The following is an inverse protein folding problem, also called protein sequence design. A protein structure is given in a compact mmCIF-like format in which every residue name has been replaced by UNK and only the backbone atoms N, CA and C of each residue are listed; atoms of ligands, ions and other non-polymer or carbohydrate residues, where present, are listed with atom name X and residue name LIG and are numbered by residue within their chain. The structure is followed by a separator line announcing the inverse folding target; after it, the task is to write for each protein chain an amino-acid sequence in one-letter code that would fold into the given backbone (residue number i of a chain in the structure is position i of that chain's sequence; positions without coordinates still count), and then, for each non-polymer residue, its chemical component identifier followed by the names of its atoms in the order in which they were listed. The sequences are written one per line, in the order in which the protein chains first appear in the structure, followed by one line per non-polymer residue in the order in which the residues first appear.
data_IF_738364539549
#
_entry.id   IF_738364539549
#
_cell.length_a   1.000
_cell.length_b   1.000
_cell.length_c   1.000
_cell.angle_alpha   90.00
_cell.angle_beta   90.00
_cell.angle_gamma   90.00
#
_symmetry.space_group_name_H-M   'P 1'
#
loop_
_entity.id
_entity.type
_entity.pdbx_description
1 polymer ?
#
# COMPACT_ATOMS: atom_id res chain seq x y z
N UNK A 1 -52.50 67.68 17.10
CA UNK A 1 -52.46 66.45 17.29
C UNK A 1 -51.55 65.75 16.30
N UNK A 2 -50.65 65.16 17.00
CA UNK A 2 -50.16 64.23 16.45
C UNK A 2 -50.00 62.59 17.15
N UNK A 3 -50.48 61.71 16.28
CA UNK A 3 -51.16 60.60 17.08
C UNK A 3 -49.57 59.15 16.77
N UNK A 4 -49.71 58.90 18.07
CA UNK A 4 -48.43 58.06 18.67
C UNK A 4 -48.71 56.96 18.70
N UNK A 5 -47.90 55.49 18.10
CA UNK A 5 -48.48 54.30 17.78
C UNK A 5 -48.07 53.86 19.54
N UNK A 6 -48.76 52.93 19.77
CA UNK A 6 -48.28 51.98 21.20
C UNK A 6 -46.89 51.36 21.12
N UNK A 7 -46.73 51.77 20.38
CA UNK A 7 -45.19 50.80 20.03
C UNK A 7 -43.73 51.57 20.09
N UNK A 8 -43.88 53.25 20.01
CA UNK A 8 -42.88 54.20 19.74
C UNK A 8 -42.43 54.05 20.89
N UNK A 9 -41.03 53.78 21.42
CA UNK A 9 -40.25 54.05 22.51
C UNK A 9 -39.26 54.93 22.22
N UNK A 10 -38.59 55.60 23.22
CA UNK A 10 -37.95 56.54 23.12
C UNK A 10 -36.68 56.28 22.81
N UNK A 11 -35.76 55.07 22.37
CA UNK A 11 -34.49 55.06 21.78
C UNK A 11 -35.12 54.27 20.36
N UNK A 12 -36.03 54.66 19.47
CA UNK A 12 -36.21 54.05 18.29
C UNK A 12 -36.52 52.49 17.94
N UNK A 13 -36.70 52.21 17.01
CA UNK A 13 -37.25 50.93 16.51
C UNK A 13 -35.51 50.12 16.84
N UNK A 14 -35.45 49.19 17.28
CA UNK A 14 -34.16 47.93 17.54
C UNK A 14 -34.22 47.82 15.89
N UNK A 15 -33.34 46.98 15.39
CA UNK A 15 -33.23 46.25 14.13
C UNK A 15 -33.45 45.42 13.83
N UNK A 16 -34.72 44.70 13.59
CA UNK A 16 -34.84 43.60 13.75
C UNK A 16 -33.76 42.39 12.87
N UNK A 17 -32.78 42.07 13.56
CA UNK A 17 -31.51 41.39 13.68
C UNK A 17 -32.17 39.99 12.82
N UNK A 18 -33.22 39.75 12.57
CA UNK A 18 -33.53 38.40 11.84
C UNK A 18 -32.78 37.82 11.02
N UNK A 19 -31.31 37.16 11.75
CA UNK A 19 -30.79 36.21 11.16
C UNK A 19 -31.25 34.41 10.86
N UNK A 20 -32.21 34.94 10.14
CA UNK A 20 -32.98 33.75 9.50
C UNK A 20 -32.02 32.82 8.71
N UNK A 21 -30.87 32.16 9.77
CA UNK A 21 -30.01 31.20 9.53
C UNK A 21 -30.92 29.79 10.04
N UNK A 22 -31.82 29.47 9.12
CA UNK A 22 -32.75 28.18 9.46
C UNK A 22 -31.41 27.09 10.26
N UNK A 23 -32.00 26.35 11.17
CA UNK A 23 -31.32 25.47 12.57
C UNK A 23 -30.73 24.41 11.49
N UNK A 24 -31.27 24.31 10.22
CA UNK A 24 -30.80 22.83 8.64
C UNK A 24 -29.65 23.74 8.18
N UNK A 25 -29.52 25.44 8.01
CA UNK A 25 -27.96 25.79 7.63
C UNK A 25 -26.78 25.44 8.68
N UNK A 26 -27.22 25.83 9.92
CA UNK A 26 -26.09 25.97 11.40
C UNK A 26 -25.79 23.87 11.25
N UNK A 27 -26.99 23.22 11.25
CA UNK A 27 -26.72 22.01 10.98
C UNK A 27 -25.50 21.12 10.46
N UNK A 28 -25.64 22.03 8.96
CA UNK A 28 -25.35 21.91 7.74
C UNK A 28 -24.01 21.89 7.57
N UNK A 29 -23.50 23.33 8.29
CA UNK A 29 -22.00 24.03 8.69
C UNK A 29 -21.36 23.23 9.42
N UNK A 30 -22.12 22.47 10.52
CA UNK A 30 -21.52 22.24 11.52
C UNK A 30 -21.35 20.60 11.21
N UNK A 31 -21.93 19.99 10.47
CA UNK A 31 -21.95 18.71 10.36
C UNK A 31 -20.53 18.61 9.29
N UNK A 32 -20.61 19.36 8.46
CA UNK A 32 -19.36 19.87 7.38
C UNK A 32 -18.05 20.23 7.90
N UNK A 33 -18.06 20.98 9.21
CA UNK A 33 -17.16 21.02 9.78
C UNK A 33 -16.23 19.96 10.53
N UNK A 34 -17.19 19.08 10.81
CA UNK A 34 -17.06 17.90 11.97
C UNK A 34 -16.35 16.66 11.13
N UNK A 35 -16.66 16.87 9.66
CA UNK A 35 -16.67 15.42 8.45
C UNK A 35 -14.90 15.76 7.94
N UNK A 36 -14.57 17.53 8.28
CA UNK A 36 -13.73 17.80 7.54
C UNK A 36 -12.52 17.36 8.65
N UNK A 37 -12.76 17.68 9.78
CA UNK A 37 -11.80 17.73 11.31
C UNK A 37 -11.45 16.70 11.21
N UNK A 38 -12.86 14.98 11.44
CA UNK A 38 -12.44 13.71 11.44
C UNK A 38 -11.29 13.44 10.26
N UNK A 39 -11.87 13.82 8.63
CA UNK A 39 -10.77 13.61 7.82
C UNK A 39 -9.25 13.75 8.12
N UNK A 40 -9.20 15.26 8.51
CA UNK A 40 -7.85 15.43 8.87
C UNK A 40 -7.52 14.85 10.05
N UNK A 41 -7.92 14.36 11.17
CA UNK A 41 -7.11 13.25 11.87
C UNK A 41 -7.39 11.74 11.83
N UNK A 42 -7.99 11.37 10.57
CA UNK A 42 -7.75 9.63 9.95
C UNK A 42 -6.80 10.47 9.38
N UNK A 43 -6.45 11.40 8.23
CA UNK A 43 -5.20 11.43 7.56
C UNK A 43 -4.07 11.48 8.41
N UNK A 44 -3.87 12.72 9.16
CA UNK A 44 -2.70 12.17 10.22
C UNK A 44 -2.35 10.68 11.00
N UNK A 45 -3.87 10.21 11.47
CA UNK A 45 -3.42 8.64 11.63
C UNK A 45 -2.88 7.47 10.83
N UNK A 46 -3.43 7.76 9.26
CA UNK A 46 -3.24 7.10 8.44
C UNK A 46 -1.56 7.27 7.87
N UNK A 47 -1.00 8.85 8.01
CA UNK A 47 0.20 9.17 7.53
C UNK A 47 1.21 8.50 8.82
N UNK A 48 0.73 8.82 10.44
CA UNK A 48 1.47 8.21 10.98
C UNK A 48 1.48 6.60 11.45
N UNK A 49 0.27 5.46 10.80
CA UNK A 49 0.36 3.98 10.95
C UNK A 49 1.38 3.89 9.39
N UNK A 50 0.82 4.35 8.46
CA UNK A 50 2.04 4.06 7.53
C UNK A 50 3.77 4.12 7.71
N UNK A 51 4.52 5.90 8.38
CA UNK A 51 5.41 5.89 8.89
C UNK A 51 6.10 4.91 9.61
N UNK A 52 5.27 4.63 10.62
CA UNK A 52 5.49 3.63 11.81
C UNK A 52 5.77 2.02 11.15
N UNK A 53 4.59 1.73 10.02
CA UNK A 53 4.90 0.24 9.46
C UNK A 53 6.09 0.39 8.69
N UNK A 54 6.52 1.27 7.80
CA UNK A 54 7.65 2.09 7.18
C UNK A 54 9.08 1.71 7.98
N UNK A 55 8.72 2.17 8.77
CA UNK A 55 9.89 2.40 9.93
C UNK A 55 10.04 0.49 10.49
N UNK A 56 9.21 0.06 11.17
CA UNK A 56 9.24 -1.35 11.45
C UNK A 56 9.97 -2.53 10.19
N UNK A 57 9.29 -2.42 8.84
CA UNK A 57 9.63 -3.03 7.62
C UNK A 57 11.11 -2.11 7.25
N UNK A 58 11.72 -1.32 7.64
CA UNK A 58 12.74 -1.05 7.47
C UNK A 58 14.01 -1.86 8.49
N UNK A 59 13.59 -1.62 9.82
CA UNK A 59 14.43 -1.92 10.78
C UNK A 59 14.98 -4.01 10.55
N UNK A 60 13.28 -4.28 10.30
CA UNK A 60 13.47 -5.71 10.03
C UNK A 60 14.21 -6.07 8.94
N UNK A 61 14.00 -5.29 7.83
CA UNK A 61 15.18 -6.15 6.84
C UNK A 61 16.31 -5.72 7.14
N UNK A 62 16.83 -4.47 7.86
CA UNK A 62 18.15 -3.89 7.97
C UNK A 62 19.03 -5.04 9.09
N UNK A 63 17.81 -5.81 10.05
CA UNK A 63 18.59 -6.61 11.18
C UNK A 63 18.53 -8.45 10.30
N UNK A 64 18.19 -8.09 9.37
CA UNK A 64 18.39 -9.74 8.58
C UNK A 64 19.27 -9.55 7.71
N UNK A 65 19.98 -7.99 6.97
CA UNK A 65 20.44 -7.94 6.46
C UNK A 65 22.16 -8.03 7.00
N UNK A 66 22.14 -7.80 8.38
CA UNK A 66 23.26 -7.93 9.04
C UNK A 66 23.55 -9.69 8.76
N UNK A 67 22.76 -10.38 9.76
CA UNK A 67 23.10 -11.58 9.62
C UNK A 67 23.40 -12.60 8.63
N UNK A 68 22.76 -11.98 7.18
CA UNK A 68 22.64 -12.58 6.05
C UNK A 68 23.95 -12.60 5.38
N UNK A 69 24.65 -10.55 5.78
CA UNK A 69 26.06 -10.29 5.45
C UNK A 69 27.01 -11.51 6.44
N UNK A 70 26.99 -11.38 7.39
CA UNK A 70 27.74 -11.94 8.16
C UNK A 70 27.70 -13.59 7.83
N UNK A 71 26.47 -13.91 7.43
CA UNK A 71 27.11 -15.60 6.52
C UNK A 71 27.46 -15.19 5.43
N UNK A 72 27.38 -14.66 4.29
CA UNK A 72 28.22 -14.58 3.19
C UNK A 72 29.72 -14.24 3.29
N UNK A 73 29.86 -13.08 4.43
CA UNK A 73 31.15 -12.82 4.45
C UNK A 73 32.96 -14.19 4.93
N UNK A 74 34.05 -13.45 4.27
CA UNK A 74 34.64 -14.79 4.52
C UNK A 74 36.06 -14.74 5.62
N UNK A 75 35.83 -16.15 6.36
CA UNK A 75 35.94 -16.78 7.20
C UNK A 75 37.74 -15.50 7.70
N UNK A 76 38.70 -15.42 6.78
CA UNK A 76 39.76 -14.34 6.67
C UNK A 76 39.22 -12.97 7.08
N UNK A 77 38.68 -12.15 6.81
CA UNK A 77 38.14 -10.89 6.81
C UNK A 77 37.19 -11.19 8.44
N UNK A 78 36.86 -11.70 9.07
CA UNK A 78 36.04 -11.68 10.21
C UNK A 78 36.91 -11.68 11.65
N UNK A 79 36.65 -10.54 12.33
CA UNK A 79 37.40 -10.39 13.71
C UNK A 79 36.30 -11.57 14.35
N UNK A 80 37.24 -11.91 15.56
CA UNK A 80 37.23 -12.90 16.69
C UNK A 80 35.56 -12.81 17.40
N UNK A 81 35.12 -11.69 17.38
CA UNK A 81 33.69 -11.63 17.74
C UNK A 81 32.78 -11.89 16.73
N UNK A 82 33.11 -11.44 15.77
CA UNK A 82 32.21 -11.78 14.37
C UNK A 82 32.27 -13.43 13.75
N UNK A 83 33.45 -13.93 14.01
CA UNK A 83 33.34 -15.52 13.91
C UNK A 83 32.68 -16.28 14.61
N UNK A 84 32.16 -15.70 16.57
CA UNK A 84 31.80 -16.04 17.32
C UNK A 84 30.30 -15.95 16.83
N UNK A 85 29.79 -15.14 16.61
CA UNK A 85 28.28 -14.89 15.73
C UNK A 85 27.93 -15.78 15.03
N UNK A 86 28.76 -15.86 13.93
CA UNK A 86 28.58 -16.56 12.79
C UNK A 86 28.66 -17.75 13.31
N UNK A 87 28.74 -18.33 13.97
CA UNK A 87 29.23 -19.48 14.76
C UNK A 87 27.90 -20.37 15.53
N UNK A 88 27.29 -19.09 16.02
CA UNK A 88 26.18 -19.42 16.90
C UNK A 88 24.73 -19.04 15.67
N UNK A 89 24.82 -18.44 14.94
CA UNK A 89 24.24 -18.90 14.16
C UNK A 89 24.05 -19.58 13.41
N UNK A 90 24.75 -20.33 12.80
CA UNK A 90 25.18 -21.63 11.89
C UNK A 90 24.38 -22.83 13.06
N UNK A 91 24.96 -22.76 14.20
CA UNK A 91 24.29 -23.38 15.49
C UNK A 91 22.79 -23.53 15.87
N UNK A 92 22.38 -21.74 15.65
CA UNK A 92 20.84 -22.02 15.67
C UNK A 92 20.33 -22.65 14.68
N UNK A 93 20.53 -22.42 13.62
CA UNK A 93 19.89 -23.03 11.76
C UNK A 93 19.80 -24.78 12.36
N UNK A 94 21.42 -25.11 12.46
CA UNK A 94 20.80 -26.29 12.45
C UNK A 94 20.51 -27.03 13.79
N UNK A 95 20.11 -26.40 14.49
CA UNK A 95 19.34 -26.62 16.09
C UNK A 95 17.71 -26.80 15.51
N UNK A 96 17.51 -25.89 14.08
CA UNK A 96 15.92 -26.10 13.63
C UNK A 96 15.67 -26.98 12.77
N UNK A 97 16.80 -27.51 11.99
CA UNK A 97 16.93 -28.05 10.82
C UNK A 97 16.92 -29.81 11.40
N UNK A 98 17.64 -30.16 12.61
CA UNK A 98 17.46 -31.57 13.85
C UNK A 98 16.21 -31.51 13.65
N UNK A 99 15.41 -32.92 13.39
CA UNK A 99 14.34 -33.36 14.17
C UNK A 99 14.62 -33.62 15.88
N UNK A 100 13.53 -32.67 15.93
CA UNK A 100 13.38 -32.60 17.76
C UNK A 100 12.98 -33.69 18.26
N UNK A 101 13.55 -34.83 18.98
CA UNK A 101 13.47 -35.68 19.84
C UNK A 101 12.90 -35.30 21.10
N UNK A 102 11.79 -35.82 21.75
CA UNK A 102 11.15 -35.19 22.98
C UNK A 102 12.08 -36.42 23.76
N UNK A 103 12.91 -35.89 24.13
CA UNK A 103 13.10 -36.39 25.44
C UNK A 103 12.34 -36.20 26.77
N UNK A 104 11.12 -36.57 27.20
CA UNK A 104 10.36 -36.40 28.16
C UNK A 104 11.10 -36.74 29.54
N UNK A 105 11.76 -35.93 30.32
CA UNK A 105 11.78 -35.74 31.50
C UNK A 105 11.23 -35.40 31.95
N UNK A 106 10.73 -35.51 33.62
CA UNK A 106 9.84 -34.64 34.26
C UNK A 106 11.52 -33.41 35.36
N UNK A 107 10.38 -32.60 35.80
CA UNK A 107 11.09 -31.26 36.25
C UNK A 107 11.24 -31.48 37.37
N UNK A 108 12.67 -31.22 38.16
CA UNK A 108 12.95 -31.21 39.47
C UNK A 108 13.03 -32.32 41.15
N UNK A 109 13.57 -31.54 42.49
CA UNK A 109 14.14 -30.97 42.72
C UNK A 109 15.32 -31.48 43.08
N UNK A 110 16.22 -30.67 44.31
CA UNK A 110 17.65 -30.77 44.80
C UNK A 110 17.63 -32.53 45.23
N UNK A 111 19.53 -33.01 45.46
CA UNK A 111 19.77 -33.16 46.78
C UNK A 111 21.30 -33.73 46.30
N UNK A 112 22.07 -34.04 47.08
CA UNK A 112 23.74 -34.17 47.07
C UNK A 112 23.94 -35.66 46.88
N UNK A 113 24.80 -36.06 46.15
CA UNK A 113 25.81 -37.15 46.82
C UNK A 113 25.52 -38.67 46.31
N UNK A 114 27.32 -38.95 45.98
CA UNK A 114 27.52 -40.31 46.37
C UNK A 114 26.44 -41.26 44.86
N UNK A 115 26.56 -42.37 44.19
CA UNK A 115 27.92 -43.18 44.61
C UNK A 115 27.57 -44.57 44.40
N UNK A 116 28.32 -45.19 43.39
CA UNK A 116 28.02 -46.93 43.23
C UNK A 116 26.59 -46.91 41.63
N UNK A 117 26.17 -47.85 40.99
CA UNK A 117 27.21 -49.14 40.92
C UNK A 117 25.94 -50.13 41.19
N UNK A 118 26.29 -51.86 40.56
CA UNK A 118 25.19 -52.51 39.76
C UNK A 118 24.00 -52.24 39.67
N UNK A 119 23.29 -52.91 38.29
CA UNK A 119 23.63 -54.73 37.86
C UNK A 119 22.84 -56.01 38.94
N UNK A 120 21.43 -55.94 38.60
CA UNK A 120 20.48 -57.20 38.73
C UNK A 120 19.30 -57.05 37.55
N UNK A 121 18.64 -58.03 36.89
CA UNK A 121 18.33 -59.26 36.78
C UNK A 121 17.51 -59.85 37.43
N UNK A 122 16.25 -60.20 37.09
CA UNK A 122 15.49 -60.89 37.71
C UNK A 122 14.36 -60.79 38.28
N UNK A 123 12.89 -61.07 38.50
CA UNK A 123 12.06 -62.05 38.51
C UNK A 123 10.41 -61.48 38.51
N UNK A 124 9.30 -61.57 38.15
CA UNK A 124 8.97 -62.66 36.89
C UNK A 124 8.12 -61.29 35.81
N UNK A 125 6.51 -61.32 35.74
CA UNK A 125 5.58 -62.79 35.82
C UNK A 125 4.33 -62.38 35.23
N UNK A 126 3.49 -63.48 35.51
CA UNK A 126 2.12 -63.44 35.00
C UNK A 126 1.54 -62.92 33.77
N UNK A 127 1.31 -63.81 32.62
CA UNK A 127 0.24 -63.98 31.89
C UNK A 127 -0.92 -63.98 31.88
N UNK A 128 -2.10 -64.73 30.94
CA UNK A 128 -2.14 -64.52 29.93
C UNK A 128 -3.12 -64.06 28.74
N UNK A 129 -3.01 -64.53 27.28
CA UNK A 129 -4.60 -64.70 26.48
C UNK A 129 -3.41 -65.47 25.09
N UNK A 130 -4.02 -66.61 24.81
CA UNK A 130 -3.55 -67.21 23.46
C UNK A 130 -4.54 -67.77 22.44
N UNK A 131 -3.95 -67.53 21.43
CA UNK A 131 -4.33 -68.39 20.49
C UNK A 131 -3.47 -69.41 19.41
N UNK A 132 -3.66 -70.75 19.05
CA UNK A 132 -2.54 -71.22 18.51
C UNK A 132 -2.16 -71.21 17.06
N UNK A 133 -0.63 -71.44 16.79
CA UNK A 133 -0.23 -71.77 15.51
C UNK A 133 0.31 -73.21 15.76
N UNK A 134 0.03 -74.11 14.59
CA UNK A 134 0.56 -75.62 14.98
C UNK A 134 1.93 -75.82 14.38
N UNK A 135 2.46 -76.63 15.28
CA UNK A 135 4.17 -76.73 14.89
C UNK A 135 3.91 -77.68 13.60
N UNK A 136 4.67 -77.46 12.55
CA UNK A 136 5.22 -78.71 11.57
C UNK A 136 6.31 -78.81 11.35
N UNK A 137 7.21 -80.30 11.49
CA UNK A 137 8.91 -80.65 11.31
C UNK A 137 8.75 -81.00 10.22
N UNK A 138 10.09 -81.66 10.13
CA UNK A 138 10.65 -82.14 8.86
C UNK A 138 10.85 -81.70 7.54
N UNK A 139 12.01 -81.87 6.83
CA UNK A 139 13.23 -82.75 7.43
C UNK A 139 14.56 -82.28 7.21
N UNK A 140 15.54 -82.72 6.93
CA UNK A 140 16.86 -82.55 6.53
C UNK A 140 16.75 -83.03 5.15
N UNK A 141 17.52 -81.64 3.96
CA UNK A 141 18.58 -81.96 3.14
C UNK A 141 19.08 -80.63 2.42
N UNK A 142 19.94 -80.16 3.11
CA UNK A 142 20.67 -79.04 2.49
C UNK A 142 22.31 -79.54 2.99
N UNK A 143 23.50 -79.51 1.76
CA UNK A 143 24.63 -78.61 1.73
C UNK A 143 25.66 -78.97 2.54
N UNK A 144 26.03 -80.51 3.30
CA UNK A 144 27.09 -81.15 3.62
C UNK A 144 28.80 -80.77 2.48
N UNK A 145 28.38 -80.48 1.06
CA UNK A 145 29.16 -80.23 0.17
C UNK A 145 30.03 -79.00 0.32
N UNK A 146 29.50 -77.71 1.12
CA UNK A 146 29.78 -76.81 1.34
C UNK A 146 30.86 -76.05 2.58
N UNK A 147 30.89 -77.62 3.46
CA UNK A 147 32.05 -76.88 4.88
C UNK A 147 32.99 -77.10 4.99
N UNK A 148 34.15 -77.10 3.98
CA UNK A 148 35.85 -77.19 3.72
C UNK A 148 36.08 -76.21 3.58
N UNK A 149 35.66 -74.86 3.21
CA UNK A 149 36.36 -73.43 3.27
C UNK A 149 37.13 -73.47 4.47
N UNK A 150 37.77 -72.88 5.21
CA UNK A 150 38.35 -72.79 6.38
C UNK A 150 37.48 -71.94 6.99
N UNK A 151 37.79 -71.78 8.35
CA UNK A 151 37.21 -70.87 9.36
C UNK A 151 37.58 -69.31 8.85
N UNK A 152 38.76 -68.90 8.78
CA UNK A 152 39.46 -67.88 8.57
C UNK A 152 38.98 -67.76 6.97
N UNK A 153 38.95 -68.07 6.00
CA UNK A 153 38.15 -67.94 4.50
C UNK A 153 37.01 -67.35 4.22
N UNK A 154 36.00 -68.42 5.39
CA UNK A 154 34.23 -67.75 5.80
C UNK A 154 34.77 -66.32 6.04
N UNK A 155 35.33 -66.42 7.27
CA UNK A 155 35.72 -65.03 7.83
C UNK A 155 35.97 -63.60 6.58
N UNK A 156 37.08 -64.21 6.26
CA UNK A 156 37.53 -63.28 5.03
C UNK A 156 36.32 -62.42 4.29
N UNK A 157 35.69 -63.53 3.99
CA UNK A 157 34.73 -63.41 2.17
C UNK A 157 33.23 -62.50 3.31
N UNK A 158 33.12 -63.03 4.37
CA UNK A 158 32.21 -62.58 4.95
C UNK A 158 32.40 -60.94 5.20
N UNK A 159 34.13 -60.80 5.90
CA UNK A 159 33.88 -59.08 6.05
C UNK A 159 34.13 -58.10 4.55
N UNK A 160 34.37 -59.16 3.73
CA UNK A 160 34.31 -58.35 2.26
C UNK A 160 33.04 -58.07 1.43
N UNK A 161 32.18 -58.93 1.62
CA UNK A 161 30.62 -58.40 1.45
C UNK A 161 30.29 -56.96 2.57
N UNK A 162 30.66 -57.46 3.50
CA UNK A 162 30.47 -56.14 4.82
C UNK A 162 31.06 -54.52 4.42
N UNK A 163 32.05 -55.16 3.54
CA UNK A 163 32.77 -53.98 3.16
C UNK A 163 32.17 -53.26 1.75
N UNK A 164 31.64 -54.53 0.99
CA UNK A 164 31.32 -53.56 -0.47
C UNK A 164 29.50 -52.99 0.21
N UNK A 165 28.78 -53.94 0.35
CA UNK A 165 27.72 -53.54 0.84
C UNK A 165 27.90 -51.76 1.88
N UNK A 166 28.55 -51.78 2.98
CA UNK A 166 28.94 -50.69 3.28
C UNK A 166 29.18 -49.27 1.93
N UNK A 167 30.05 -50.13 1.30
CA UNK A 167 30.62 -48.87 0.40
C UNK A 167 29.60 -48.76 -0.81
N UNK A 168 28.71 -49.62 -1.25
CA UNK A 168 27.44 -49.39 -1.53
C UNK A 168 26.16 -48.53 -1.14
N UNK A 169 26.13 -48.42 0.21
CA UNK A 169 25.08 -47.59 1.30
C UNK A 169 25.52 -46.00 1.24
N UNK A 170 27.47 -46.11 1.21
CA UNK A 170 28.10 -44.62 1.32
C UNK A 170 28.14 -43.95 0.24
N UNK A 171 27.89 -44.93 -1.39
CA UNK A 171 27.71 -44.25 -2.65
C UNK A 171 26.00 -43.86 -2.90
N UNK A 172 25.63 -44.37 -2.73
CA UNK A 172 23.71 -44.39 -2.81
C UNK A 172 23.20 -42.95 -1.77
N UNK A 173 23.82 -42.73 -0.56
CA UNK A 173 23.94 -42.10 -0.05
C UNK A 173 24.10 -40.46 -0.56
N UNK A 174 25.49 -40.82 -1.13
CA UNK A 174 26.33 -39.60 -1.96
C UNK A 174 25.58 -39.41 -2.95
N UNK A 175 24.78 -40.06 -3.85
CA UNK A 175 23.99 -40.08 -4.82
C UNK A 175 22.78 -39.09 -4.20
N UNK A 176 22.23 -39.68 -3.32
CA UNK A 176 20.77 -39.38 -3.11
C UNK A 176 20.91 -37.66 -2.96
N UNK A 177 22.05 -37.32 -1.83
CA UNK A 177 22.74 -36.15 -1.57
C UNK A 177 23.02 -35.17 -2.56
N UNK A 178 23.81 -35.90 -3.54
CA UNK A 178 23.50 -34.98 -4.84
C UNK A 178 22.35 -34.21 -5.78
N UNK A 179 21.65 -35.14 -5.69
CA UNK A 179 20.42 -35.08 -6.81
C UNK A 179 19.24 -34.26 -5.68
N UNK A 180 19.54 -34.31 -4.41
CA UNK A 180 18.77 -33.22 -3.44
C UNK A 180 19.54 -31.85 -3.39
N UNK A 181 20.44 -31.69 -3.68
CA UNK A 181 21.08 -30.24 -3.79
C UNK A 181 21.00 -29.97 -5.30
N UNK A 182 20.99 -30.41 -6.45
CA UNK A 182 20.81 -30.49 -7.51
C UNK A 182 18.98 -29.89 -7.54
N UNK A 183 17.77 -30.29 -7.75
CA UNK A 183 16.86 -30.12 -7.20
C UNK A 183 16.71 -29.20 -6.58
N UNK A 184 16.94 -28.59 -5.01
CA UNK A 184 17.33 -27.52 -4.57
C UNK A 184 17.64 -26.30 -5.54
N UNK A 185 19.21 -26.70 -5.90
CA UNK A 185 19.91 -25.49 -6.93
C UNK A 185 18.46 -25.17 -7.67
N UNK A 186 17.76 -25.93 -8.76
CA UNK A 186 17.19 -25.83 -9.59
C UNK A 186 15.72 -24.83 -9.48
N UNK A 187 15.18 -25.79 -8.38
CA UNK A 187 14.34 -25.04 -7.45
C UNK A 187 14.23 -23.46 -7.20
N UNK A 188 15.55 -23.36 -6.15
CA UNK A 188 15.61 -22.00 -6.32
C UNK A 188 15.79 -21.51 -7.70
N UNK A 189 16.84 -21.80 -8.85
CA UNK A 189 16.97 -21.31 -10.05
C UNK A 189 15.30 -20.49 -10.18
N UNK A 190 14.55 -21.62 -10.21
CA UNK A 190 13.32 -21.16 -11.20
C UNK A 190 12.32 -20.17 -10.25
N UNK A 191 12.25 -20.28 -8.91
CA UNK A 191 12.06 -19.32 -7.61
C UNK A 191 12.16 -17.73 -8.23
N UNK A 192 13.52 -18.02 -8.55
CA UNK A 192 14.64 -16.64 -8.84
C UNK A 192 13.84 -15.93 -10.70
N UNK A 193 14.11 -16.91 -11.20
CA UNK A 193 13.49 -16.76 -12.28
C UNK A 193 12.05 -15.84 -12.18
N UNK A 194 11.08 -16.39 -11.99
CA UNK A 194 9.77 -15.80 -11.24
C UNK A 194 9.55 -14.84 -10.66
N UNK A 195 10.58 -14.46 -9.48
CA UNK A 195 10.49 -13.52 -9.52
C UNK A 195 11.48 -12.23 -10.06
N UNK A 196 12.29 -12.22 -10.72
CA UNK A 196 12.56 -11.69 -11.99
C UNK A 196 11.17 -11.17 -12.96
N UNK A 197 10.89 -12.36 -13.49
CA UNK A 197 9.49 -11.97 -14.38
C UNK A 197 8.42 -11.36 -13.69
N UNK A 198 8.28 -11.45 -12.22
CA UNK A 198 7.36 -10.75 -11.43
C UNK A 198 7.35 -9.22 -11.11
N UNK A 199 8.95 -9.23 -10.92
CA UNK A 199 9.45 -7.73 -10.97
C UNK A 199 9.39 -7.00 -11.93
N UNK A 200 9.80 -7.69 -13.35
CA UNK A 200 9.65 -7.02 -14.66
C UNK A 200 8.52 -6.28 -15.07
N UNK A 201 7.18 -7.62 -15.12
CA UNK A 201 6.01 -7.05 -15.38
C UNK A 201 5.87 -5.88 -14.36
N UNK A 202 5.44 -6.08 -12.88
CA UNK A 202 4.89 -5.08 -12.12
C UNK A 202 5.71 -3.82 -11.82
N UNK A 203 7.58 -3.87 -12.91
CA UNK A 203 7.47 -2.87 -13.36
C UNK A 203 6.92 -1.88 -14.45
N UNK A 204 6.57 -2.58 -15.40
CA UNK A 204 6.12 -1.95 -16.21
C UNK A 204 4.32 -1.66 -16.18
N UNK A 205 3.91 -2.50 -15.87
CA UNK A 205 2.02 -1.95 -15.19
C UNK A 205 2.43 -0.83 -14.66
N UNK A 206 3.19 -0.83 -13.78
CA UNK A 206 3.31 0.61 -13.05
C UNK A 206 3.97 2.01 -13.66
N UNK A 207 4.52 1.37 -14.46
CA UNK A 207 5.20 2.32 -15.75
C UNK A 207 4.20 2.77 -16.73
N UNK A 208 3.12 1.79 -17.61
CA UNK A 208 1.94 2.01 -17.87
C UNK A 208 0.82 2.62 -17.27
N UNK A 209 0.49 2.57 -15.90
CA UNK A 209 -0.18 3.38 -15.34
C UNK A 209 0.22 4.54 -15.16
N UNK A 210 1.49 4.95 -14.79
CA UNK A 210 2.03 6.48 -14.45
C UNK A 210 1.93 6.99 -15.94
N UNK A 211 1.77 6.65 -16.58
CA UNK A 211 1.78 7.31 -18.05
C UNK A 211 0.79 7.53 -18.53
N UNK A 212 -0.57 6.41 -17.81
CA UNK A 212 -1.77 7.01 -17.78
C UNK A 212 -2.37 8.25 -17.34
N UNK A 213 -1.98 8.18 -15.92
CA UNK A 213 -2.10 8.84 -15.11
C UNK A 213 -1.66 10.56 -15.55
N UNK A 214 -0.33 10.47 -16.28
CA UNK A 214 0.20 11.61 -16.90
C UNK A 214 -0.43 11.99 -17.99
N UNK A 215 -1.14 11.28 -18.85
CA UNK A 215 -1.96 11.71 -19.92
C UNK A 215 -3.31 11.74 -19.53
N UNK A 216 -3.90 10.91 -18.55
CA UNK A 216 -5.22 11.99 -17.89
C UNK A 216 -5.23 13.46 -17.32
N UNK A 217 -3.90 13.16 -16.41
CA UNK A 217 -3.17 14.69 -16.08
C UNK A 217 -3.39 15.89 -17.33
N UNK A 218 -2.95 15.66 -18.22
CA UNK A 218 -2.88 16.33 -19.42
C UNK A 218 -3.83 16.47 -20.44
N UNK A 219 -4.73 15.88 -20.21
CA UNK A 219 -6.26 15.85 -20.78
C UNK A 219 -7.20 16.79 -20.00
N UNK A 220 -7.08 16.47 -18.48
CA UNK A 220 -7.64 17.08 -17.63
C UNK A 220 -7.19 18.88 -17.27
N UNK A 221 -6.07 18.77 -17.64
CA UNK A 221 -5.50 20.49 -17.94
C UNK A 221 -5.94 21.01 -19.07
N UNK A 222 -5.54 20.38 -20.59
CA UNK A 222 -5.71 20.76 -21.26
C UNK A 222 -7.19 21.38 -21.79
N UNK A 223 -8.30 19.97 -21.63
CA UNK A 223 -9.51 19.99 -22.02
C UNK A 223 -10.20 21.20 -21.34
N UNK A 224 -11.05 22.15 -21.83
CA UNK A 224 -11.97 23.37 -21.02
C UNK A 224 -13.08 22.01 -21.22
N UNK A 225 -14.24 21.66 -22.17
CA UNK A 225 -15.37 21.35 -22.28
C UNK A 225 -15.37 19.85 -23.26
N UNK A 226 -15.92 19.28 -23.12
CA UNK A 226 -15.82 17.84 -24.33
C UNK A 226 -17.63 17.29 -24.32
N UNK A 227 -18.15 17.46 -25.50
CA UNK A 227 -18.66 16.35 -25.50
C UNK A 227 -18.49 15.18 -26.17
N UNK A 228 -18.86 13.95 -26.89
CA UNK A 228 -18.74 12.77 -27.38
C UNK A 228 -18.10 13.19 -28.78
N UNK A 229 -18.49 14.26 -29.51
CA UNK A 229 -18.52 15.00 -30.76
C UNK A 229 -17.45 15.69 -30.89
N UNK A 230 -17.43 16.27 -29.80
CA UNK A 230 -16.45 17.54 -29.51
C UNK A 230 -15.99 18.23 -28.77
N UNK A 231 -14.86 18.64 -28.61
CA UNK A 231 -13.36 18.82 -27.71
C UNK A 231 -13.06 20.20 -28.02
N UNK A 232 -13.57 20.87 -26.88
CA UNK A 232 -12.79 22.63 -26.92
C UNK A 232 -11.58 22.73 -25.79
N UNK A 233 -10.62 23.16 -26.46
CA UNK A 233 -9.22 22.90 -25.23
C UNK A 233 -9.54 24.62 -24.52
N UNK A 234 -8.47 24.93 -23.54
CA UNK A 234 -8.71 25.77 -22.58
C UNK A 234 -7.76 27.14 -23.24
N UNK A 235 -7.26 26.85 -24.55
CA UNK A 235 -6.18 27.66 -25.01
C UNK A 235 -7.03 28.09 -26.51
N UNK A 236 -8.00 27.35 -27.03
CA UNK A 236 -9.25 27.74 -28.14
C UNK A 236 -10.03 28.53 -27.25
N UNK A 237 -10.81 28.20 -26.07
CA UNK A 237 -11.57 29.46 -25.24
C UNK A 237 -11.17 30.40 -24.65
N UNK A 238 -9.80 30.38 -24.45
CA UNK A 238 -8.70 31.63 -24.62
C UNK A 238 -9.10 32.59 -25.52
N UNK A 239 -9.19 31.55 -27.02
CA UNK A 239 -9.27 32.68 -28.11
C UNK A 239 -10.78 33.09 -28.15
N UNK A 240 -11.60 31.81 -28.45
CA UNK A 240 -12.88 32.69 -28.46
C UNK A 240 -13.09 33.98 -27.67
N UNK A 241 -12.66 33.87 -26.60
CA UNK A 241 -13.10 34.76 -25.28
C UNK A 241 -12.36 35.74 -25.53
N UNK A 242 -11.31 36.30 -26.40
CA UNK A 242 -11.10 37.41 -26.39
C UNK A 242 -11.87 38.35 -27.90
N UNK A 243 -12.35 37.68 -28.29
CA UNK A 243 -13.43 37.87 -30.02
C UNK A 243 -14.64 38.16 -29.11
N UNK A 244 -15.09 37.43 -28.27
CA UNK A 244 -16.58 37.39 -27.30
C UNK A 244 -16.05 37.62 -25.90
N UNK A 245 -16.42 38.42 -25.58
CA UNK A 245 -15.59 39.37 -23.99
C UNK A 245 -16.36 38.52 -23.42
N UNK A 246 -17.76 38.47 -23.79
CA UNK A 246 -18.72 38.16 -22.51
C UNK A 246 -19.61 36.60 -23.09
N UNK A 247 -20.00 36.00 -22.55
CA UNK A 247 -20.34 34.65 -22.91
C UNK A 247 -21.68 33.96 -21.72
N UNK A 248 -22.64 33.41 -22.33
CA UNK A 248 -23.61 32.56 -21.55
C UNK A 248 -23.53 31.27 -20.94
N UNK A 249 -23.13 31.20 -20.05
CA UNK A 249 -22.79 30.02 -19.40
C UNK A 249 -23.95 28.61 -19.96
N UNK A 250 -25.35 29.17 -19.96
CA UNK A 250 -26.57 28.59 -21.15
C UNK A 250 -26.33 28.07 -22.40
N UNK A 251 -25.93 29.19 -23.03
CA UNK A 251 -25.42 28.82 -24.86
C UNK A 251 -24.26 27.73 -24.73
N UNK A 252 -23.44 28.02 -23.54
CA UNK A 252 -22.05 27.11 -23.44
C UNK A 252 -22.52 25.82 -23.44
N UNK A 253 -22.96 25.82 -21.83
CA UNK A 253 -24.11 24.45 -21.85
C UNK A 253 -24.68 23.57 -23.36
N UNK A 254 -25.37 24.59 -23.45
CA UNK A 254 -26.12 23.88 -25.01
C UNK A 254 -25.77 22.91 -25.85
N UNK A 255 -24.58 24.23 -26.06
CA UNK A 255 -23.10 23.94 -27.60
C UNK A 255 -22.46 22.39 -26.86
N UNK A 256 -22.33 22.22 -25.52
CA UNK A 256 -21.78 21.15 -25.03
C UNK A 256 -22.87 19.64 -24.46
N UNK A 257 -23.97 19.76 -24.67
CA UNK A 257 -24.67 19.23 -24.10
C UNK A 257 -24.79 18.91 -22.36
N UNK A 258 -24.22 19.38 -21.77
CA UNK A 258 -23.81 19.43 -20.29
C UNK A 258 -25.13 20.18 -19.71
N UNK A 259 -24.87 20.09 -18.45
CA UNK A 259 -25.52 21.20 -17.38
C UNK A 259 -24.68 21.86 -17.22
N UNK A 260 -25.32 23.30 -17.16
CA UNK A 260 -24.71 24.87 -16.37
C UNK A 260 -24.41 24.68 -15.54
N UNK A 261 -24.29 23.75 -14.39
CA UNK A 261 -23.53 24.01 -13.18
C UNK A 261 -22.06 23.34 -13.40
N UNK A 262 -22.06 22.32 -14.32
CA UNK A 262 -20.44 21.78 -14.39
C UNK A 262 -19.79 22.47 -15.61
N UNK A 263 -20.05 23.75 -16.54
CA UNK A 263 -19.51 24.50 -16.81
C UNK A 263 -19.11 25.78 -16.25
N UNK A 264 -20.25 26.08 -15.12
CA UNK A 264 -20.02 26.95 -14.06
C UNK A 264 -19.04 26.82 -13.02
N UNK A 265 -18.76 25.21 -12.65
CA UNK A 265 -17.70 24.82 -11.80
C UNK A 265 -16.57 24.61 -12.53
N UNK A 266 -16.32 24.71 -13.91
CA UNK A 266 -14.87 24.12 -14.35
C UNK A 266 -14.56 25.79 -15.21
N UNK A 267 -15.10 26.53 -14.57
CA UNK A 267 -14.81 27.95 -14.93
C UNK A 267 -14.41 28.62 -13.67
N UNK A 268 -14.89 28.00 -12.58
CA UNK A 268 -13.98 28.41 -11.19
C UNK A 268 -12.80 27.48 -11.27
N UNK A 269 -12.68 26.55 -11.52
CA UNK A 269 -11.37 25.68 -11.59
C UNK A 269 -10.42 26.50 -11.98
N UNK A 270 -10.42 26.82 -13.15
CA UNK A 270 -9.76 27.95 -14.14
C UNK A 270 -9.04 29.29 -13.80
N UNK A 271 -10.47 29.79 -12.95
CA UNK A 271 -10.16 30.85 -12.21
C UNK A 271 -9.29 31.09 -11.07
N UNK A 272 -9.79 29.58 -10.32
CA UNK A 272 -8.49 29.21 -9.12
C UNK A 272 -6.70 28.78 -9.43
N UNK A 273 -6.77 28.17 -10.41
CA UNK A 273 -5.71 27.95 -11.21
C UNK A 273 -5.24 28.75 -11.96
N UNK A 274 -5.61 30.13 -11.79
CA UNK A 274 -5.03 31.50 -12.78
C UNK A 274 -4.83 31.68 -14.16
N UNK A 275 -5.36 30.42 -14.82
CA UNK A 275 -5.52 30.16 -16.31
C UNK A 275 -6.69 30.96 -16.92
N UNK A 276 -6.83 31.55 -16.72
CA UNK A 276 -8.26 32.36 -17.09
C UNK A 276 -8.53 33.71 -16.02
N UNK A 277 -8.61 35.11 -16.85
CA UNK A 277 -9.12 35.76 -16.12
C UNK A 277 -10.60 36.58 -16.43
N UNK A 278 -11.10 36.88 -15.18
CA UNK A 278 -12.76 37.42 -15.90
C UNK A 278 -13.30 37.30 -14.65
N UNK A 279 -14.78 37.73 -14.49
CA UNK A 279 -16.14 37.18 -13.25
C UNK A 279 -16.86 36.76 -13.78
N UNK A 280 -17.57 36.13 -13.15
CA UNK A 280 -18.72 35.29 -12.98
C UNK A 280 -19.92 36.29 -13.10
N UNK A 281 -20.77 36.51 -13.33
CA UNK A 281 -21.98 37.23 -12.67
C UNK A 281 -23.31 36.07 -12.69
N UNK A 282 -23.84 35.67 -11.30
CA UNK A 282 -24.38 34.52 -10.99
C UNK A 282 -25.80 35.75 -10.50
N UNK A 283 -26.87 35.99 -11.84
CA UNK A 283 -28.23 36.07 -11.87
C UNK A 283 -28.66 35.43 -10.93
N UNK A 284 -29.35 35.83 -10.11
CA UNK A 284 -29.96 34.63 -8.89
C UNK A 284 -31.69 34.03 -9.16
N UNK A 285 -31.79 33.20 -9.84
CA UNK A 285 -33.14 32.55 -10.68
C UNK A 285 -33.86 32.89 -9.74
N UNK A 286 -34.96 34.11 -10.90
CA UNK A 286 -35.81 34.15 -10.27
C UNK A 286 -37.31 33.40 -10.83
N UNK A 287 -38.18 33.33 -9.49
CA UNK A 287 -39.34 32.75 -9.53
C UNK A 287 -39.67 31.71 -10.59
N UNK A 288 -38.82 30.57 -11.46
CA UNK A 288 -39.21 30.33 -12.43
C UNK A 288 -38.29 30.51 -13.68
N UNK A 289 -37.78 31.61 -13.86
CA UNK A 289 -37.17 31.53 -15.01
C UNK A 289 -36.01 31.07 -14.38
N UNK A 290 -34.64 30.83 -16.07
CA UNK A 290 -33.65 29.92 -15.65
C UNK A 290 -32.20 31.02 -15.29
N UNK A 291 -31.52 30.16 -14.82
CA UNK A 291 -30.05 31.47 -14.47
C UNK A 291 -28.87 31.78 -15.29
N UNK A 292 -29.92 32.86 -16.22
CA UNK A 292 -29.10 33.72 -17.04
C UNK A 292 -27.70 33.77 -16.30
N UNK A 293 -27.18 32.98 -16.18
CA UNK A 293 -25.30 33.02 -15.28
C UNK A 293 -24.43 33.40 -16.80
N UNK A 294 -23.53 34.62 -16.54
CA UNK A 294 -22.91 35.15 -17.41
C UNK A 294 -21.42 35.35 -17.37
N UNK A 295 -20.76 34.84 -18.13
CA UNK A 295 -19.00 34.91 -17.71
C UNK A 295 -18.54 36.12 -18.32
N UNK A 296 -17.38 37.36 -17.63
CA UNK A 296 -17.16 38.64 -18.73
C UNK A 296 -15.33 37.84 -18.47
N UNK A 297 -14.90 37.67 -19.34
CA UNK A 297 -13.31 37.75 -19.94
C UNK A 297 -12.67 39.11 -19.84
N UNK A 298 -11.47 39.19 -18.90
CA UNK A 298 -10.56 40.22 -18.71
C UNK A 298 -9.28 39.77 -18.76
N UNK A 299 -8.79 40.50 -19.64
CA UNK A 299 -7.27 40.22 -20.19
C UNK A 299 -6.58 40.45 -18.99
N UNK A 300 -5.14 40.21 -18.86
CA UNK A 300 -4.67 39.58 -18.05
C UNK A 300 -3.70 41.48 -17.76
N UNK A 301 -3.73 42.64 -18.90
CA UNK A 301 -3.73 44.02 -18.38
C UNK A 301 -4.83 44.74 -18.30
N UNK A 302 -6.06 44.30 -18.12
CA UNK A 302 -7.21 44.86 -17.67
C UNK A 302 -7.48 44.48 -15.85
N UNK A 303 -6.81 43.04 -15.99
CA UNK A 303 -6.95 42.73 -14.71
C UNK A 303 -5.78 43.42 -13.18
N UNK A 304 -4.65 43.39 -14.46
CA UNK A 304 -3.63 44.16 -13.48
C UNK A 304 -3.91 46.06 -12.95
N UNK A 305 -4.78 46.26 -14.09
CA UNK A 305 -5.24 47.64 -14.46
C UNK A 305 -6.33 47.14 -12.92
N UNK A 306 -7.24 46.64 -13.01
CA UNK A 306 -8.46 46.14 -12.23
C UNK A 306 -7.78 46.56 -10.48
N UNK A 307 -6.56 45.51 -10.17
CA UNK A 307 -5.94 45.19 -9.00
C UNK A 307 -5.02 46.19 -8.71
N UNK A 308 -4.43 46.89 -9.46
CA UNK A 308 -4.01 48.50 -9.06
C UNK A 308 -4.87 49.95 -9.09
N UNK A 309 -5.84 49.67 -9.29
CA UNK A 309 -7.36 50.61 -8.98
C UNK A 309 -7.68 50.48 -7.71
N UNK A 310 -7.50 49.10 -7.43
CA UNK A 310 -8.40 48.78 -6.00
C UNK A 310 -6.93 48.98 -4.76
N UNK A 311 -5.57 48.43 -5.22
CA UNK A 311 -4.76 48.91 -3.99
C UNK A 311 -4.73 50.31 -4.19
N UNK A 312 -4.87 51.42 -4.48
CA UNK A 312 -4.78 52.65 -4.28
C UNK A 312 -5.78 52.99 -3.97
N UNK A 313 -7.15 52.46 -3.28
CA UNK A 313 -8.28 52.82 -2.82
C UNK A 313 -7.97 51.71 -1.08
N UNK A 314 -8.15 52.37 0.13
CA UNK A 314 -8.70 51.71 1.36
C UNK A 314 -9.65 50.97 1.11
N UNK A 315 -10.45 51.12 0.78
CA UNK A 315 -11.71 51.01 0.15
C UNK A 315 -12.53 51.16 -1.40
N UNK A 316 -13.50 50.00 -1.67
CA UNK A 316 -13.92 49.98 -2.98
C UNK A 316 -14.59 49.00 -2.96
N UNK A 317 -16.06 49.77 -3.55
CA UNK A 317 -17.46 49.63 -3.25
C UNK A 317 -17.62 48.80 -4.78
N UNK A 318 -18.65 47.56 -4.13
CA UNK A 318 -19.06 46.73 -5.50
C UNK A 318 -19.41 47.09 -6.93
N UNK A 319 -20.18 48.20 -6.41
CA UNK A 319 -20.87 49.11 -7.88
C UNK A 319 -19.63 50.11 -8.70
N UNK A 320 -18.62 49.97 -7.91
CA UNK A 320 -17.24 51.09 -8.75
C UNK A 320 -16.10 50.39 -8.97
N UNK A 321 -16.30 49.12 -8.58
CA UNK A 321 -15.45 47.80 -9.36
C UNK A 321 -16.77 47.55 -10.68
N UNK A 322 -17.91 47.35 -10.44
CA UNK A 322 -18.70 47.21 -11.48
C UNK A 322 -18.79 48.21 -12.83
N UNK A 323 -18.86 48.72 -12.53
CA UNK A 323 -18.66 50.62 -13.22
C UNK A 323 -17.08 50.53 -13.95
N UNK A 324 -16.11 49.87 -13.32
CA UNK A 324 -14.49 50.20 -13.86
C UNK A 324 -14.43 49.04 -14.91
N UNK A 325 -15.23 47.63 -14.40
CA UNK A 325 -15.34 46.58 -15.30
C UNK A 325 -15.99 46.90 -16.57
N UNK A 326 -17.24 47.44 -16.64
CA UNK A 326 -18.08 47.87 -17.69
C UNK A 326 -17.18 48.79 -18.49
N UNK A 327 -16.60 49.40 -18.22
CA UNK A 327 -15.48 50.86 -18.77
C UNK A 327 -14.22 50.06 -19.37
N UNK A 328 -13.97 48.69 -18.64
CA UNK A 328 -12.53 48.25 -19.42
C UNK A 328 -13.17 47.26 -20.68
N UNK A 329 -14.69 46.52 -20.14
CA UNK A 329 -14.93 45.93 -21.56
C UNK A 329 -15.69 46.05 -22.11
N UNK A 330 -16.63 47.60 -22.24
CA UNK A 330 -16.68 48.05 -23.44
C UNK A 330 -16.19 48.43 -24.65
N UNK A 331 -16.69 48.21 -26.02
CA UNK A 331 -15.99 48.98 -27.04
C UNK A 331 -15.55 50.33 -27.12
N UNK A 332 -14.24 50.27 -27.02
CA UNK A 332 -13.89 52.07 -27.18
C UNK A 332 -14.14 51.60 -29.05
N UNK A 333 -15.35 53.13 -29.17
CA UNK A 333 -15.22 53.16 -30.18
C UNK A 333 -14.15 53.81 -31.09
#
# INVERSE_FOLDING_TARGET
MANYGPNDGPLGTAPDISIGASDALLLGVSFAGFLALAWSVYSIVLTKLKTARELLEEEEEREISYDERLAKADVSTLNRAQRRARARHIMKQQRRVAPHHPHHGPPAEEDEGHGGRELLLEQEGEAPFAEPVPAFRDETHHSTAQNLLSRKERQKAAKQVELQERRLLEEDRRREQKLAQEAAMQRKKERERKRVLEAEQGRKEREEQRRADELEGYRAWKVFLEDGETILTVGEWIRELREHRVVGLKDLAERFRIGEAAVRNRIRELLEESRVSGVLEESPAQDGGGSDSVFVYLSPQEMATLASYVKGRDKTTAKELAARIEELVAPTQ
#
